data_IF_837723555461
#
_entry.id   IF_837723555461
#
_cell.length_a   1.000
_cell.length_b   1.000
_cell.length_c   1.000
_cell.angle_alpha   90.00
_cell.angle_beta   90.00
_cell.angle_gamma   90.00
#
_symmetry.space_group_name_H-M   'P 1'
#
loop_
_entity.id
_entity.type
_entity.pdbx_description
1 polymer ?
#
# COMPACT_ATOMS: atom_id res chain seq x y z
N UNK A 1 -2.91 -3.19 -6.47
CA UNK A 1 -2.04 -2.95 -5.96
C UNK A 1 -1.61 -1.53 -6.26
N UNK A 2 -0.45 -1.07 -7.75
CA UNK A 2 -0.28 0.09 -7.71
C UNK A 2 -1.47 0.64 -8.24
N UNK A 3 -2.49 0.34 -9.04
CA UNK A 3 -3.57 1.29 -9.16
C UNK A 3 -4.02 2.25 -7.98
N UNK A 4 -4.23 1.40 -6.75
CA UNK A 4 -4.44 1.87 -6.00
C UNK A 4 -3.91 2.71 -4.87
N UNK A 5 -2.43 2.17 -5.45
CA UNK A 5 -1.24 3.34 -4.71
C UNK A 5 -0.70 5.06 -5.85
N UNK A 6 -1.75 4.80 -7.29
CA UNK A 6 -1.40 6.10 -7.92
C UNK A 6 -2.84 7.09 -7.84
N UNK A 7 -3.48 6.17 -6.98
CA UNK A 7 -4.61 7.30 -6.49
C UNK A 7 -4.95 7.72 -5.03
N UNK A 8 -4.31 6.95 -4.17
CA UNK A 8 -3.84 7.17 -2.88
C UNK A 8 -2.92 8.04 -2.44
N UNK A 9 -1.62 8.06 -3.46
CA UNK A 9 -0.40 9.14 -2.86
C UNK A 9 -1.52 10.52 -3.46
N UNK A 10 -1.36 11.07 -4.78
CA UNK A 10 -2.28 12.42 -4.72
C UNK A 10 -3.00 12.80 -3.47
N UNK A 11 -3.94 11.83 -2.79
CA UNK A 11 -4.65 11.84 -1.54
C UNK A 11 -4.19 12.62 -0.49
N UNK A 12 -2.93 11.96 -0.38
CA UNK A 12 -2.16 11.73 0.78
C UNK A 12 -1.16 13.19 1.09
N UNK A 13 -0.72 13.63 -0.84
CA UNK A 13 -0.31 14.97 -0.86
C UNK A 13 -1.15 15.94 -0.68
N UNK A 14 -2.21 15.75 -0.83
CA UNK A 14 -3.41 17.00 -0.90
C UNK A 14 -3.77 17.01 0.92
N UNK A 15 -3.56 15.66 1.77
CA UNK A 15 -3.39 16.34 3.30
C UNK A 15 -2.27 16.93 4.08
N UNK A 16 -1.01 17.24 3.08
CA UNK A 16 -0.05 17.81 3.52
C UNK A 16 1.56 16.71 2.97
N UNK A 17 1.05 15.58 3.38
CA UNK A 17 2.07 14.32 3.52
C UNK A 17 3.10 14.31 2.57
N UNK A 18 4.47 14.08 2.65
CA UNK A 18 5.27 13.74 1.80
C UNK A 18 5.48 12.49 1.18
N UNK A 19 4.95 12.26 0.30
CA UNK A 19 4.73 10.54 0.13
C UNK A 19 5.80 10.30 -1.32
N UNK A 20 6.40 8.91 -1.05
CA UNK A 20 7.16 8.51 -1.98
C UNK A 20 6.33 6.97 -1.96
N UNK A 21 6.19 6.76 -3.41
CA UNK A 21 5.54 5.50 -4.37
C UNK A 21 6.46 4.67 -4.11
N UNK A 22 6.94 3.17 -3.36
CA UNK A 22 7.68 2.42 -4.01
C UNK A 22 6.90 1.39 -4.53
N UNK A 23 6.91 1.17 -5.78
CA UNK A 23 6.41 0.33 -6.77
C UNK A 23 7.51 -1.11 -6.99
N UNK A 24 6.98 -2.33 -7.06
CA UNK A 24 7.82 -3.43 -6.96
C UNK A 24 8.18 -3.44 -8.57
N UNK A 25 7.87 -2.87 -9.58
CA UNK A 25 8.52 -2.91 -10.82
C UNK A 25 9.51 -1.75 -10.78
N UNK A 26 9.23 -0.79 -10.48
CA UNK A 26 9.78 0.39 -10.35
C UNK A 26 11.32 0.23 -9.43
N UNK A 27 11.23 -0.42 -8.01
CA UNK A 27 12.38 -1.09 -7.60
C UNK A 27 13.08 -1.92 -7.75
N UNK A 28 12.54 -2.56 -8.70
CA UNK A 28 13.41 -3.75 -9.37
C UNK A 28 14.23 -3.66 -10.68
N UNK A 29 13.98 -2.19 -11.19
CA UNK A 29 14.99 -1.11 -12.22
C UNK A 29 16.01 -1.00 -11.37
N UNK A 30 16.00 -0.25 -10.35
CA UNK A 30 17.17 0.37 -9.39
C UNK A 30 18.39 -0.59 -8.48
N UNK A 31 17.06 -0.83 -6.77
CA UNK A 31 17.23 -0.86 -5.57
C UNK A 31 17.54 -2.56 -5.58
N UNK A 32 16.60 -3.17 -6.24
CA UNK A 32 16.30 -4.34 -6.49
C UNK A 32 17.08 -5.28 -8.21
N UNK A 33 17.88 -4.31 -8.60
CA UNK A 33 18.65 -4.73 -10.10
C UNK A 33 19.24 -6.13 -9.40
N UNK A 34 19.27 -6.88 -10.18
CA UNK A 34 20.03 -8.06 -10.03
C UNK A 34 19.41 -9.51 -8.76
N UNK A 35 18.10 -9.05 -8.62
CA UNK A 35 17.77 -10.24 -7.90
C UNK A 35 16.39 -10.79 -8.63
N UNK A 36 16.97 -12.22 -8.57
CA UNK A 36 15.51 -13.06 -9.40
C UNK A 36 14.51 -12.74 -8.66
N UNK A 37 13.57 -13.77 -8.88
CA UNK A 37 11.96 -14.44 -8.46
C UNK A 37 12.17 -15.30 -7.40
N UNK A 38 13.74 -16.20 -6.70
CA UNK A 38 13.49 -17.22 -5.87
C UNK A 38 12.81 -16.42 -4.73
N UNK A 39 12.17 -17.45 -3.86
CA UNK A 39 12.24 -17.05 -2.70
C UNK A 39 13.14 -16.28 -1.59
N UNK A 40 14.44 -16.90 -1.68
CA UNK A 40 15.19 -15.88 -0.80
C UNK A 40 15.34 -14.63 -1.34
N UNK A 41 15.37 -14.20 -2.83
CA UNK A 41 15.10 -12.92 -3.24
C UNK A 41 14.05 -12.49 -3.44
N UNK A 42 13.50 -12.85 -2.99
CA UNK A 42 11.84 -12.07 -2.81
C UNK A 42 11.47 -11.58 -1.10
N UNK A 43 12.41 -12.30 -0.38
CA UNK A 43 12.40 -11.71 0.72
C UNK A 43 13.21 -10.41 1.29
N UNK A 44 14.62 -10.96 0.54
CA UNK A 44 15.71 -9.61 0.37
C UNK A 44 14.93 -8.66 -0.22
N UNK A 45 14.23 -8.87 -1.72
CA UNK A 45 13.63 -7.53 -2.09
C UNK A 45 13.14 -6.70 -0.62
N UNK A 46 12.35 -7.39 -0.15
CA UNK A 46 11.25 -6.62 0.53
C UNK A 46 11.90 -5.98 1.50
N UNK A 47 12.72 -6.91 2.30
CA UNK A 47 13.73 -6.16 3.39
C UNK A 47 14.35 -5.00 3.07
N UNK A 48 15.05 -4.84 1.62
CA UNK A 48 15.73 -3.52 1.08
C UNK A 48 14.46 -2.48 1.18
N UNK A 49 13.40 -2.94 0.57
CA UNK A 49 12.37 -1.60 0.47
C UNK A 49 11.88 -1.67 1.81
N UNK A 50 11.90 -2.43 2.62
CA UNK A 50 11.57 -2.33 4.84
C UNK A 50 12.73 -0.96 5.14
N UNK A 51 13.74 -1.05 4.91
CA UNK A 51 14.89 -0.13 5.03
C UNK A 51 14.64 0.97 4.84
N UNK A 52 14.89 1.15 3.16
CA UNK A 52 13.95 2.20 2.79
C UNK A 52 12.88 3.42 2.85
N UNK A 53 11.33 1.92 3.11
CA UNK A 53 10.31 2.68 4.01
C UNK A 53 10.73 3.44 5.48
N UNK A 54 11.64 3.12 6.30
CA UNK A 54 12.13 3.38 7.53
C UNK A 54 12.44 4.67 7.62
N UNK A 55 13.74 4.58 6.43
CA UNK A 55 14.67 5.51 6.34
C UNK A 55 13.42 6.40 5.87
N UNK A 56 12.92 6.72 5.23
CA UNK A 56 11.76 7.48 4.84
C UNK A 56 10.72 8.07 5.77
N UNK A 57 9.97 7.24 6.65
CA UNK A 57 9.12 7.55 7.61
C UNK A 57 9.85 8.36 9.00
N UNK A 58 11.30 8.21 9.40
CA UNK A 58 11.88 8.45 10.07
C UNK A 58 12.07 9.90 9.64
N UNK A 59 12.13 10.57 8.11
CA UNK A 59 12.50 11.85 8.10
C UNK A 59 10.66 12.36 7.76
N UNK A 60 9.74 11.74 8.55
CA UNK A 60 8.53 12.18 8.72
C UNK A 60 7.71 12.15 7.18
N UNK A 61 8.76 11.30 6.22
CA UNK A 61 7.47 11.15 5.02
C UNK A 61 6.78 10.00 4.87
N UNK A 62 6.05 9.61 4.25
CA UNK A 62 5.26 8.10 3.63
C UNK A 62 5.99 7.54 2.45
N UNK A 63 6.25 6.47 3.31
CA UNK A 63 6.57 5.25 2.18
C UNK A 63 5.62 4.22 1.89
N UNK A 64 4.84 4.57 0.09
CA UNK A 64 3.82 3.77 0.14
C UNK A 64 3.96 2.40 -0.74
N UNK A 65 4.06 1.51 -0.44
CA UNK A 65 4.90 0.31 -0.80
C UNK A 65 3.82 -0.60 -1.76
N UNK A 66 3.98 -0.56 -2.74
CA UNK A 66 3.09 -1.16 -3.76
C UNK A 66 3.37 -2.57 -4.40
N UNK A 67 3.83 -3.51 -3.09
CA UNK A 67 4.81 -4.59 -3.81
C UNK A 67 3.66 -5.56 -3.82
N UNK A 68 4.22 -7.05 -4.57
CA UNK A 68 3.45 -8.40 -3.82
C UNK A 68 4.80 -8.67 -2.67
N UNK A 69 4.44 -9.26 -1.74
CA UNK A 69 5.36 -9.51 -0.81
C UNK A 69 4.74 -10.58 -0.58
N UNK A 70 4.69 -11.66 -0.66
CA UNK A 70 4.22 -13.41 0.13
C UNK A 70 4.34 -13.98 1.13
N UNK A 71 5.45 -13.33 1.41
CA UNK A 71 6.39 -14.27 2.87
C UNK A 71 5.96 -12.92 4.18
N UNK A 72 5.19 -13.36 5.19
CA UNK A 72 5.20 -13.39 6.19
C UNK A 72 6.31 -12.55 6.92
N UNK A 73 7.24 -13.41 7.08
CA UNK A 73 8.97 -13.07 7.80
C UNK A 73 8.96 -11.65 7.34
N UNK A 74 9.09 -11.66 5.90
CA UNK A 74 9.87 -10.47 5.10
C UNK A 74 8.52 -9.11 5.56
N UNK A 75 7.54 -9.03 5.90
CA UNK A 75 6.22 -8.13 5.74
C UNK A 75 6.51 -8.31 7.07
N UNK A 76 6.83 -8.86 8.44
CA UNK A 76 7.19 -8.35 9.95
C UNK A 76 8.60 -7.63 10.06
N UNK A 77 9.75 -8.51 9.52
CA UNK A 77 11.15 -7.46 9.27
C UNK A 77 10.76 -6.28 9.07
N UNK A 78 9.97 -6.29 7.70
CA UNK A 78 10.06 -4.65 6.86
C UNK A 78 9.23 -4.02 8.13
N UNK A 79 8.03 -4.13 9.02
CA UNK A 79 7.07 -3.76 10.22
C UNK A 79 8.10 -3.65 11.27
N UNK A 80 9.06 -4.07 11.93
CA UNK A 80 9.68 -4.01 12.78
C UNK A 80 11.03 -2.50 12.46
N UNK A 81 11.46 -2.83 11.43
CA UNK A 81 12.39 -1.54 10.54
C UNK A 81 11.52 0.15 10.72
N UNK A 82 10.30 0.23 10.47
CA UNK A 82 9.36 1.23 11.05
C UNK A 82 9.27 1.64 11.98
N UNK A 83 9.03 0.71 12.98
CA UNK A 83 8.65 0.92 14.35
C UNK A 83 7.39 0.76 14.66
N UNK A 84 7.22 0.69 15.67
CA UNK A 84 5.41 0.25 16.12
C UNK A 84 4.61 1.41 16.18
N UNK A 85 3.74 1.17 15.92
CA UNK A 85 2.50 2.66 15.44
C UNK A 85 3.06 3.16 14.04
N UNK A 86 4.03 3.29 13.48
CA UNK A 86 4.22 3.91 12.53
C UNK A 86 3.92 2.97 10.76
N UNK A 87 3.53 1.49 11.19
CA UNK A 87 3.36 0.71 9.81
C UNK A 87 1.86 0.57 9.62
N UNK A 88 1.50 0.43 8.59
CA UNK A 88 0.18 -0.11 8.19
C UNK A 88 0.39 -1.43 7.66
N UNK A 89 -0.15 -2.07 7.55
CA UNK A 89 -0.24 -3.54 6.35
C UNK A 89 -1.85 -3.10 5.78
N UNK A 90 -1.99 -3.16 4.28
CA UNK A 90 -2.64 -3.32 3.64
C UNK A 90 -3.25 -4.29 2.50
N UNK A 91 -3.83 -5.43 3.33
CA UNK A 91 -4.14 -6.65 2.58
C UNK A 91 -4.99 -6.54 1.43
N UNK A 92 -4.69 -6.29 0.10
CA UNK A 92 -5.38 -6.39 -0.97
C UNK A 92 -5.88 -7.87 -1.52
N UNK A 93 -6.86 -8.28 -0.83
CA UNK A 93 -7.44 -9.47 -0.90
C UNK A 93 -8.09 -9.54 -1.81
N UNK A 94 -7.61 -10.01 -3.09
CA UNK A 94 -8.39 -10.87 -4.46
C UNK A 94 -8.27 -12.10 -4.54
N UNK A 95 -9.17 -12.64 -5.31
CA UNK A 95 -9.15 -14.30 -5.34
C UNK A 95 -8.07 -14.46 -6.57
N UNK A 96 -7.53 -15.49 -6.95
CA UNK A 96 -5.83 -15.36 -8.05
C UNK A 96 -7.03 -15.64 -9.17
N UNK A 97 -8.01 -16.19 -9.74
CA UNK A 97 -8.99 -16.27 -10.61
C UNK A 97 -9.34 -14.74 -11.03
N UNK A 98 -9.47 -14.17 -9.87
CA UNK A 98 -9.98 -12.74 -10.83
C UNK A 98 -8.67 -11.89 -11.13
N UNK A 99 -7.56 -12.28 -10.60
CA UNK A 99 -6.49 -11.52 -10.50
C UNK A 99 -5.97 -12.77 -11.72
N UNK A 100 -5.83 -13.38 -12.61
CA UNK A 100 -6.02 -14.25 -13.28
C UNK A 100 -6.88 -13.66 -14.40
N UNK A 101 -7.78 -13.23 -14.81
CA UNK A 101 -8.57 -12.67 -15.52
C UNK A 101 -8.11 -11.84 -15.70
N UNK A 102 -8.01 -10.59 -15.04
CA UNK A 102 -7.37 -9.18 -15.49
C UNK A 102 -6.14 -9.26 -15.95
N UNK A 103 -5.33 -10.00 -15.69
CA UNK A 103 -3.84 -10.37 -16.17
C UNK A 103 -3.09 -8.99 -16.96
N UNK A 104 -3.29 -8.13 -16.29
CA UNK A 104 -2.99 -6.56 -16.65
C UNK A 104 -1.63 -6.12 -17.65
N UNK A 105 -0.81 -7.31 -17.50
CA UNK A 105 0.57 -7.52 -17.99
C UNK A 105 0.82 -8.45 -18.79
N UNK A 106 -0.55 -9.53 -18.47
CA UNK A 106 -0.18 -10.82 -19.70
C UNK A 106 1.29 -11.69 -18.27
N UNK A 107 1.06 -12.11 -17.50
CA UNK A 107 1.85 -12.35 -16.46
C UNK A 107 1.89 -14.19 -16.45
N UNK A 108 0.80 -13.94 -16.32
CA UNK A 108 -0.31 -15.20 -15.41
C UNK A 108 -0.10 -16.47 -17.39
N UNK A 109 -0.66 -15.29 -17.90
CA UNK A 109 -0.36 -16.04 -19.36
C UNK A 109 0.84 -16.60 -19.77
N UNK A 110 1.74 -15.75 -19.61
CA UNK A 110 2.86 -16.69 -19.98
C UNK A 110 3.53 -17.69 -18.84
N UNK A 111 3.25 -17.21 -17.72
CA UNK A 111 3.24 -18.19 -16.56
C UNK A 111 3.18 -19.60 -16.88
N UNK A 112 1.55 -19.73 -17.34
CA UNK A 112 0.79 -20.83 -17.78
C UNK A 112 1.42 -21.63 -18.50
N UNK A 113 2.44 -20.96 -19.94
CA UNK A 113 3.19 -21.17 -21.21
C UNK A 113 4.17 -21.95 -20.88
N UNK A 114 4.78 -21.85 -19.57
CA UNK A 114 6.03 -21.84 -18.99
C UNK A 114 7.07 -20.90 -19.44
N UNK A 115 6.80 -19.71 -19.74
CA UNK A 115 8.17 -18.56 -19.85
C UNK A 115 8.13 -17.94 -18.77
N UNK A 116 7.78 -17.78 -18.02
CA UNK A 116 7.94 -17.55 -16.68
C UNK A 116 7.80 -18.59 -15.60
N UNK A 117 8.88 -19.18 -15.13
CA UNK A 117 9.15 -19.78 -13.69
C UNK A 117 9.03 -19.31 -11.87
N UNK A 118 8.72 -19.82 -11.35
CA UNK A 118 8.46 -19.09 -10.15
C UNK A 118 7.43 -17.64 -9.80
N UNK A 119 6.32 -18.24 -10.32
CA UNK A 119 5.12 -16.75 -9.97
C UNK A 119 4.70 -17.15 -8.82
N UNK A 120 4.43 -16.09 -8.31
CA UNK A 120 3.30 -16.42 -7.37
C UNK A 120 2.06 -16.33 -7.16
N UNK A 121 1.30 -17.01 -6.86
CA UNK A 121 0.04 -18.25 -7.09
C UNK A 121 0.49 -18.77 -7.76
N UNK A 122 1.36 -19.65 -8.33
CA UNK A 122 1.09 -21.25 -9.59
C UNK A 122 2.22 -22.17 -8.72
N UNK A 123 3.50 -21.37 -8.82
CA UNK A 123 4.85 -21.79 -8.19
C UNK A 123 5.00 -21.79 -7.15
N UNK A 124 4.80 -20.56 -6.18
CA UNK A 124 4.97 -20.23 -4.77
C UNK A 124 3.94 -19.48 -4.26
N UNK A 125 3.70 -19.68 -2.34
CA UNK A 125 2.73 -19.50 -2.03
C UNK A 125 2.67 -18.09 -1.97
N UNK A 126 1.22 -18.11 -1.61
CA UNK A 126 0.94 -16.66 -0.88
C UNK A 126 0.73 -16.72 0.54
N UNK A 127 1.50 -16.07 1.22
CA UNK A 127 1.05 -16.19 2.94
C UNK A 127 0.37 -15.21 3.43
N UNK A 128 -0.74 -14.82 3.48
CA UNK A 128 -1.97 -14.57 3.89
C UNK A 128 -1.65 -13.47 5.08
N UNK A 129 -1.74 -12.23 5.38
CA UNK A 129 -1.24 -11.73 6.83
C UNK A 129 -2.21 -12.12 7.56
N UNK A 130 -1.87 -12.64 8.77
CA UNK A 130 -2.84 -12.86 9.91
C UNK A 130 -3.43 -11.89 10.28
N UNK A 131 -3.04 -10.61 10.88
CA UNK A 131 -3.18 -8.98 11.17
C UNK A 131 -3.21 -8.00 10.36
N UNK A 132 -3.60 -7.90 9.17
CA UNK A 132 -3.32 -6.70 8.83
C UNK A 132 -4.49 -5.56 9.14
N UNK A 133 -3.78 -4.79 9.02
CA UNK A 133 -4.56 -3.19 9.90
C UNK A 133 -5.96 -3.03 9.06
N UNK A 134 -5.79 -3.10 7.63
CA UNK A 134 -6.66 -2.49 6.64
C UNK A 134 -6.70 -4.38 5.41
N UNK A 135 -8.02 -4.59 5.44
CA UNK A 135 -8.37 -5.85 4.73
C UNK A 135 -9.29 -5.07 3.17
N UNK A 136 -8.83 -5.10 2.72
CA UNK A 136 -9.29 -4.63 0.82
C UNK A 136 -9.59 -5.71 0.48
N UNK A 137 -10.79 -6.03 -0.15
CA UNK A 137 -11.83 -6.91 -1.11
C UNK A 137 -11.94 -6.15 -2.27
N UNK A 138 -10.77 -5.97 -3.33
CA UNK A 138 -10.51 -5.68 -4.14
C UNK A 138 -11.34 -6.11 -5.40
N UNK A 139 -11.85 -7.44 -5.53
CA UNK A 139 -13.26 -7.99 -6.32
C UNK A 139 -14.18 -6.96 -6.56
N UNK A 140 -14.85 -6.50 -4.89
CA UNK A 140 -16.12 -6.06 -4.81
C UNK A 140 -15.60 -4.88 -5.14
N UNK A 141 -14.70 -3.74 -4.95
CA UNK A 141 -14.32 -2.77 -4.52
C UNK A 141 -13.56 -2.23 -6.01
N UNK A 142 -13.79 -0.97 -6.23
CA UNK A 142 -13.27 0.47 -6.96
C UNK A 142 -11.89 0.50 -6.36
N UNK A 143 -10.84 0.81 -7.24
CA UNK A 143 -9.75 1.33 -6.81
C UNK A 143 -9.71 2.26 -6.01
N UNK A 144 -10.71 3.47 -6.36
CA UNK A 144 -11.15 4.83 -5.88
C UNK A 144 -11.95 4.00 -4.50
N UNK A 145 -12.26 3.50 -4.23
CA UNK A 145 -12.80 2.98 -3.02
C UNK A 145 -12.36 2.88 -2.11
N UNK A 146 -11.42 1.68 -2.50
CA UNK A 146 -10.49 0.78 -1.67
C UNK A 146 -9.00 2.16 -1.15
N UNK A 147 -8.97 3.57 -1.88
CA UNK A 147 -8.04 4.58 -1.73
C UNK A 147 -8.87 5.31 -0.55
N UNK A 148 -10.14 5.57 -0.92
CA UNK A 148 -11.37 6.41 0.43
C UNK A 148 -10.83 5.32 1.30
N UNK A 149 -11.53 4.01 2.05
CA UNK A 149 -11.35 3.24 2.61
C UNK A 149 -9.81 3.50 3.74
N UNK A 150 -8.49 3.09 2.80
CA UNK A 150 -7.26 3.33 3.31
C UNK A 150 -7.07 4.75 4.36
N UNK A 151 -7.49 5.69 3.10
CA UNK A 151 -7.62 7.26 3.75
C UNK A 151 -8.72 7.70 5.23
N UNK A 152 -10.10 6.42 5.01
CA UNK A 152 -10.80 6.51 6.30
C UNK A 152 -9.61 5.91 7.41
N UNK A 153 -9.14 5.17 7.49
CA UNK A 153 -8.70 4.47 8.74
C UNK A 153 -7.54 4.82 8.88
N UNK A 154 -6.38 5.81 8.06
CA UNK A 154 -5.26 6.46 7.84
C UNK A 154 -5.95 8.03 8.85
N UNK A 155 -7.08 8.36 8.76
CA UNK A 155 -7.75 9.36 9.72
C UNK A 155 -7.94 8.89 10.93
N UNK A 156 -8.88 8.04 11.16
CA UNK A 156 -8.64 7.42 12.46
C UNK A 156 -7.98 6.68 13.47
N UNK A 157 -6.63 6.51 12.97
CA UNK A 157 -5.42 6.11 13.39
C UNK A 157 -4.83 7.25 14.00
N UNK A 158 -5.24 8.78 13.03
CA UNK A 158 -4.37 10.05 13.25
C UNK A 158 -3.27 10.49 12.68
N UNK A 159 -2.98 9.40 11.67
CA UNK A 159 -1.86 9.51 10.72
C UNK A 159 -1.90 10.75 9.81
N UNK A 160 -3.28 11.17 9.38
CA UNK A 160 -3.31 12.15 8.70
C UNK A 160 -4.33 13.19 9.62
N UNK A 161 -4.42 14.19 9.22
CA UNK A 161 -5.75 14.93 10.12
C UNK A 161 -7.20 14.76 9.09
N UNK A 162 -8.54 14.72 9.83
CA UNK A 162 -9.45 14.50 9.61
C UNK A 162 -9.97 15.51 8.82
N UNK A 163 -10.54 15.40 8.14
CA UNK A 163 -11.52 16.66 7.13
C UNK A 163 -12.08 17.48 8.17
N UNK A 164 -11.77 18.82 7.79
CA UNK A 164 -12.51 19.58 8.53
C UNK A 164 -13.71 19.62 8.17
N UNK A 165 -14.93 19.38 9.35
CA UNK A 165 -16.06 19.51 8.83
C UNK A 165 -16.56 21.22 8.73
N UNK A 166 -18.01 21.39 7.88
CA UNK A 166 -18.33 22.78 7.51
C UNK A 166 -18.24 23.31 9.10
N UNK A 167 -19.09 22.81 9.62
CA UNK A 167 -19.46 23.18 10.98
C UNK A 167 -18.02 24.04 12.15
N UNK A 168 -16.78 23.22 11.76
CA UNK A 168 -15.35 23.67 12.27
C UNK A 168 -14.63 24.56 11.79
N UNK A 169 -15.03 24.81 10.58
CA UNK A 169 -14.76 26.24 9.44
C UNK A 169 -15.47 27.64 10.05
N UNK A 170 -16.34 27.22 10.17
CA UNK A 170 -17.42 28.14 11.02
C UNK A 170 -17.25 28.77 11.89
N UNK A 171 -16.65 27.71 13.07
CA UNK A 171 -16.24 28.42 14.44
C UNK A 171 -15.15 28.53 14.61
N UNK A 172 -14.11 28.20 13.20
CA UNK A 172 -12.95 28.70 13.55
C UNK A 172 -12.70 29.87 12.90
N UNK A 173 -13.78 30.59 12.10
CA UNK A 173 -13.58 31.94 11.06
C UNK A 173 -14.59 33.17 12.35
N UNK A 174 -15.04 32.70 13.26
CA UNK A 174 -15.40 33.66 14.38
C UNK A 174 -16.26 34.34 13.75
N UNK A 175 -16.99 33.85 12.81
CA UNK A 175 -18.52 34.43 12.12
C UNK A 175 -19.56 34.03 13.75
N UNK A 176 -19.78 35.02 14.47
CA UNK A 176 -20.69 35.06 15.48
C UNK A 176 -22.26 35.66 14.95
N UNK A 177 -22.62 34.42 14.72
CA UNK A 177 -24.44 34.73 14.30
C UNK A 177 -24.61 35.66 14.75
N UNK A 178 -24.78 36.84 14.18
CA UNK A 178 -26.03 38.27 14.81
C UNK A 178 -27.43 37.49 13.63
N UNK A 179 -28.10 36.84 14.41
CA UNK A 179 -29.65 37.29 13.85
C UNK A 179 -30.27 37.02 15.23
N UNK A 180 -30.69 38.44 15.52
CA UNK A 180 -31.75 38.81 16.61
C UNK A 180 -32.44 39.04 14.99
N UNK A 181 -33.79 38.49 15.20
CA UNK A 181 -34.90 39.25 14.84
C UNK A 181 -36.40 37.98 14.95
#
# INVERSE_FOLDING_TARGET
KSTIADILAPMLMAKGKKVTVLDGDVVRTHLSKGLSFSKEDRITNIIRIGFVASEIAKHNGVALCALISPYVAARDEARSMVGDGNFIEVFVDTPIEVCRQRDVKGLYEQAMRGKIKSFTGIDHDYEPPQSPEICIRAAEMTAEESARRIMGVLEEKGFIAKKATVEQEYKNTGATSAIKN
#
